data_IF_990159629001
#
_entry.id   IF_990159629001
#
_cell.length_a   1.000
_cell.length_b   1.000
_cell.length_c   1.000
_cell.angle_alpha   90.00
_cell.angle_beta   90.00
_cell.angle_gamma   90.00
#
_symmetry.space_group_name_H-M   'P 1'
#
loop_
_entity.id
_entity.type
_entity.pdbx_description
1 polymer ?
#
# COMPACT_ATOMS: atom_id res chain seq x y z
N UNK A 1 2.42 9.30 43.36
CA UNK A 1 2.88 8.11 42.73
C UNK A 1 2.35 7.30 41.82
N UNK A 2 0.89 7.62 41.20
CA UNK A 2 0.37 6.81 40.49
C UNK A 2 0.24 7.64 38.93
N UNK A 3 0.66 8.97 38.83
CA UNK A 3 0.31 9.52 37.35
C UNK A 3 2.03 9.49 37.00
N UNK A 4 3.02 9.49 37.92
CA UNK A 4 4.66 9.59 36.98
C UNK A 4 4.43 8.09 36.39
N UNK A 5 3.62 6.81 37.51
CA UNK A 5 3.79 5.36 36.79
C UNK A 5 2.67 5.51 35.56
N UNK A 6 1.81 6.04 35.02
CA UNK A 6 0.80 6.20 34.13
C UNK A 6 1.40 7.04 33.12
N UNK A 7 2.41 8.07 33.62
CA UNK A 7 2.92 8.66 32.09
C UNK A 7 4.11 7.67 31.58
N UNK A 8 4.97 6.91 32.21
CA UNK A 8 6.05 6.34 32.08
C UNK A 8 5.46 5.31 30.77
N UNK A 9 3.98 4.67 31.66
CA UNK A 9 3.71 3.46 30.62
C UNK A 9 3.23 4.08 28.99
N UNK A 10 2.64 5.38 29.39
CA UNK A 10 2.09 6.20 28.49
C UNK A 10 3.39 6.30 27.56
N UNK A 11 4.44 6.79 28.04
CA UNK A 11 5.84 7.01 26.80
C UNK A 11 5.94 5.63 26.21
N UNK A 12 6.72 4.59 26.97
CA UNK A 12 6.39 3.13 26.56
C UNK A 12 6.01 2.55 25.41
N UNK A 13 4.71 2.89 25.59
CA UNK A 13 3.62 2.42 24.16
C UNK A 13 3.87 3.54 22.99
N UNK A 14 4.01 4.64 22.95
CA UNK A 14 4.18 5.68 22.66
C UNK A 14 5.47 4.99 21.52
N UNK A 15 6.73 4.92 22.34
CA UNK A 15 7.51 4.57 21.47
C UNK A 15 7.77 3.11 20.73
N UNK A 16 7.03 2.05 21.41
CA UNK A 16 6.85 0.83 20.82
C UNK A 16 6.19 1.42 19.44
N UNK A 17 4.79 1.32 19.45
CA UNK A 17 3.85 2.07 18.22
C UNK A 17 4.89 2.77 17.57
N UNK A 18 5.91 3.73 17.75
CA UNK A 18 7.02 4.60 16.82
C UNK A 18 7.68 3.29 15.62
N UNK A 19 8.65 2.54 16.77
CA UNK A 19 9.19 1.43 16.52
C UNK A 19 8.68 1.01 15.53
N UNK A 20 7.76 0.06 15.97
CA UNK A 20 6.72 -0.90 14.57
C UNK A 20 6.19 0.00 13.24
N UNK A 21 5.86 1.59 13.24
CA UNK A 21 5.39 2.36 12.07
C UNK A 21 6.46 2.36 10.88
N UNK A 22 7.85 2.64 11.96
CA UNK A 22 9.04 3.01 11.41
C UNK A 22 9.35 1.35 10.72
N UNK A 23 9.33 0.11 10.86
CA UNK A 23 10.05 -0.96 10.70
C UNK A 23 8.86 -1.32 9.59
N UNK A 24 7.52 -1.11 9.55
CA UNK A 24 6.82 -1.34 8.86
C UNK A 24 6.78 -0.59 7.67
N UNK A 25 7.17 0.54 7.51
CA UNK A 25 7.25 1.38 6.24
C UNK A 25 9.07 1.14 5.64
N UNK A 26 9.84 0.77 6.26
CA UNK A 26 10.80 0.41 5.85
C UNK A 26 10.53 -1.03 4.87
N UNK A 27 9.99 -2.14 5.56
CA UNK A 27 9.70 -3.02 4.80
C UNK A 27 8.81 -3.06 3.56
N UNK A 28 7.88 -2.20 3.68
CA UNK A 28 7.37 -2.13 2.62
C UNK A 28 7.35 -1.14 1.50
N UNK A 29 8.43 -0.31 1.73
CA UNK A 29 9.31 0.03 0.50
C UNK A 29 10.29 -0.21 0.64
N UNK A 30 10.99 -1.39 0.88
CA UNK A 30 11.19 -2.34 0.28
C UNK A 30 10.80 -3.48 -0.79
N UNK A 31 9.83 -3.57 -0.38
CA UNK A 31 9.12 -4.53 -0.83
C UNK A 31 8.37 -3.78 -2.08
N UNK A 32 7.55 -2.61 -2.04
CA UNK A 32 7.75 -1.94 -3.46
C UNK A 32 8.68 -1.63 -3.80
N UNK A 33 9.46 -1.61 -4.00
CA UNK A 33 11.05 -1.36 -4.53
C UNK A 33 11.19 -2.46 -5.68
N UNK A 34 11.01 -3.70 -4.78
CA UNK A 34 11.23 -5.02 -5.54
C UNK A 34 9.87 -5.01 -6.56
N UNK A 35 8.50 -4.89 -6.51
CA UNK A 35 7.67 -4.76 -6.94
C UNK A 35 7.97 -4.36 -8.45
N UNK A 36 8.34 -2.66 -7.83
CA UNK A 36 8.55 -1.99 -9.15
C UNK A 36 10.21 -2.50 -10.02
N UNK A 37 10.76 -3.13 -9.72
CA UNK A 37 11.91 -3.74 -10.55
C UNK A 37 11.39 -4.88 -11.43
N UNK A 38 10.50 -5.56 -10.67
CA UNK A 38 9.63 -6.66 -11.50
C UNK A 38 8.78 -6.23 -12.54
N UNK A 39 8.32 -5.43 -12.90
CA UNK A 39 7.41 -4.24 -13.56
C UNK A 39 8.48 -4.35 -14.84
N UNK A 40 9.33 -4.77 -14.93
CA UNK A 40 10.44 -4.30 -15.96
C UNK A 40 10.17 -5.14 -17.08
N UNK A 41 9.45 -6.31 -17.00
CA UNK A 41 9.23 -7.14 -18.20
C UNK A 41 7.48 -7.60 -18.58
N UNK A 42 6.74 -6.54 -17.53
CA UNK A 42 5.16 -6.21 -18.12
C UNK A 42 5.11 -5.64 -19.16
N UNK A 43 3.63 -5.73 -19.94
CA UNK A 43 3.31 -5.21 -20.89
C UNK A 43 3.30 -3.51 -20.71
N UNK A 44 2.71 -3.09 -19.52
CA UNK A 44 3.10 -1.67 -19.33
C UNK A 44 3.33 -1.41 -18.07
N UNK A 45 4.79 -1.31 -18.08
CA UNK A 45 5.82 -0.78 -17.14
C UNK A 45 5.68 0.25 -16.71
N UNK A 46 5.73 1.27 -17.01
CA UNK A 46 5.36 2.86 -17.26
C UNK A 46 4.42 3.03 -16.72
N UNK A 47 3.32 2.75 -16.38
CA UNK A 47 2.24 2.61 -15.11
C UNK A 47 2.27 2.06 -13.70
N UNK A 48 2.87 0.80 -13.96
CA UNK A 48 3.10 0.41 -12.82
C UNK A 48 4.37 0.60 -12.01
N UNK A 49 5.34 0.85 -12.88
CA UNK A 49 6.33 1.38 -12.11
C UNK A 49 6.58 2.47 -10.87
N UNK A 50 5.97 3.52 -11.60
CA UNK A 50 5.73 5.18 -11.16
C UNK A 50 4.50 4.57 -9.96
N UNK A 51 3.77 3.65 -10.02
CA UNK A 51 2.38 3.70 -9.04
C UNK A 51 3.10 2.85 -8.14
N UNK A 52 3.99 1.80 -7.90
CA UNK A 52 5.16 1.23 -6.60
C UNK A 52 6.04 1.92 -6.47
N UNK A 53 6.61 2.90 -7.29
CA UNK A 53 7.91 3.67 -6.75
C UNK A 53 7.47 5.43 -6.00
N UNK A 54 6.18 5.59 -6.40
CA UNK A 54 5.05 6.62 -5.21
C UNK A 54 4.90 6.13 -4.01
N UNK A 55 4.66 5.07 -3.89
CA UNK A 55 4.20 4.47 -2.31
C UNK A 55 5.74 4.03 -1.76
N UNK A 56 6.64 3.65 -2.56
CA UNK A 56 7.56 3.15 -1.96
C UNK A 56 8.22 4.43 -1.11
N UNK A 57 8.75 5.35 -1.83
CA UNK A 57 8.62 6.98 -1.41
C UNK A 57 8.55 7.42 -0.25
N UNK A 58 6.71 7.42 -0.42
CA UNK A 58 6.10 7.55 1.25
C UNK A 58 6.20 7.12 2.05
N UNK A 59 6.11 5.73 1.65
CA UNK A 59 6.90 4.87 2.95
C UNK A 59 8.23 4.90 3.48
N UNK A 60 9.14 5.11 3.03
CA UNK A 60 10.43 6.34 3.05
C UNK A 60 10.38 7.20 3.75
N UNK A 61 9.69 7.89 3.14
CA UNK A 61 9.56 9.27 3.87
C UNK A 61 8.70 9.38 5.82
N UNK A 62 7.32 8.70 5.77
CA UNK A 62 7.06 8.22 6.89
C UNK A 62 7.79 7.65 7.76
N UNK A 63 9.02 6.67 7.10
CA UNK A 63 9.96 5.59 8.29
C UNK A 63 10.89 6.68 8.99
N UNK A 64 11.14 7.98 8.38
CA UNK A 64 12.13 9.12 8.60
C UNK A 64 11.26 9.99 9.17
N UNK A 65 10.00 9.73 9.88
CA UNK A 65 8.86 10.72 10.00
C UNK A 65 8.62 12.17 9.73
N UNK A 66 8.61 12.25 7.84
CA UNK A 66 8.50 13.02 6.99
C UNK A 66 6.82 12.40 6.77
N UNK A 67 5.85 13.14 7.33
CA UNK A 67 4.58 13.05 6.69
C UNK A 67 3.48 13.95 5.56
N UNK A 68 3.64 13.26 4.55
CA UNK A 68 2.59 14.12 3.76
C UNK A 68 1.22 14.02 3.57
N UNK A 69 0.29 14.17 4.37
CA UNK A 69 -0.73 13.89 4.75
C UNK A 69 -1.82 13.94 3.44
N UNK A 70 -1.36 15.64 2.42
CA UNK A 70 -2.35 15.10 1.08
C UNK A 70 -1.34 14.40 -0.07
N UNK A 71 -0.14 14.20 -0.03
CA UNK A 71 0.22 12.99 -0.63
C UNK A 71 -0.36 11.86 -0.65
N UNK A 72 -0.11 11.15 0.79
CA UNK A 72 -1.02 9.85 0.89
C UNK A 72 -2.71 9.71 0.08
N UNK A 73 -3.36 11.18 0.72
CA UNK A 73 -5.21 10.91 0.21
C UNK A 73 -4.47 10.98 -1.33
N UNK A 74 -4.21 11.65 -1.92
CA UNK A 74 -4.02 11.86 -3.83
C UNK A 74 -3.92 10.36 -4.10
N UNK A 75 -2.52 9.53 -3.32
CA UNK A 75 -2.63 8.33 -4.13
C UNK A 75 -3.92 7.45 -3.36
N UNK A 76 -4.33 7.47 -2.36
CA UNK A 76 -5.49 6.60 -2.32
C UNK A 76 -6.11 6.82 -3.43
N UNK A 77 -6.50 8.19 -3.46
CA UNK A 77 -7.88 8.46 -4.52
C UNK A 77 -7.41 7.78 -5.76
N UNK A 78 -6.10 8.43 -6.05
CA UNK A 78 -6.19 7.66 -8.14
C UNK A 78 -6.18 5.92 -7.82
N UNK A 79 -5.73 5.72 -6.86
CA UNK A 79 -5.90 4.01 -6.79
C UNK A 79 -6.83 3.61 -6.76
N UNK A 80 -8.01 4.00 -5.70
CA UNK A 80 -9.03 3.63 -5.85
C UNK A 80 -9.30 3.62 -7.27
N UNK A 81 -9.58 4.88 -7.47
CA UNK A 81 -10.09 5.02 -8.91
C UNK A 81 -9.86 3.67 -10.05
N UNK A 82 -8.35 3.64 -10.15
CA UNK A 82 -7.67 2.71 -10.86
C UNK A 82 -8.60 1.49 -10.56
N UNK A 83 -8.90 0.53 -9.31
CA UNK A 83 -8.71 0.29 -9.16
C UNK A 83 -10.11 -0.67 -8.99
N UNK A 84 -11.17 0.60 -8.95
CA UNK A 84 -12.59 0.57 -9.47
C UNK A 84 -12.78 0.10 -11.10
N UNK A 85 -12.34 0.99 -11.92
CA UNK A 85 -11.87 0.50 -13.28
C UNK A 85 -11.87 -0.84 -13.70
N UNK A 86 -10.51 -1.28 -12.74
CA UNK A 86 -10.11 -2.74 -13.32
C UNK A 86 -11.32 -3.85 -12.57
N UNK A 87 -12.39 -3.15 -11.63
CA UNK A 87 -13.23 -4.15 -11.54
C UNK A 87 -14.28 -4.13 -12.51
N UNK A 88 -14.64 -3.50 -13.18
CA UNK A 88 -15.62 -3.27 -14.45
C UNK A 88 -14.97 -3.78 -15.79
N UNK A 89 -13.51 -3.51 -16.02
CA UNK A 89 -12.81 -3.94 -17.45
C UNK A 89 -12.81 -4.97 -18.18
N UNK A 90 -12.75 -5.19 -19.43
CA UNK A 90 -12.71 -6.64 -19.87
C UNK A 90 -11.56 -7.32 -19.61
N UNK A 91 -12.14 -9.10 -19.06
CA UNK A 91 -11.62 -9.33 -18.19
C UNK A 91 -10.82 -9.28 -17.12
N UNK A 92 -11.80 -7.96 -16.19
CA UNK A 92 -11.41 -7.53 -15.06
C UNK A 92 -11.47 -8.61 -13.88
N UNK A 93 -11.75 -8.40 -12.38
CA UNK A 93 -12.31 -8.84 -11.28
C UNK A 93 -13.78 -9.76 -11.41
N UNK A 94 -14.65 -9.23 -11.84
CA UNK A 94 -15.90 -9.47 -12.10
C UNK A 94 -16.21 -11.01 -13.22
N UNK A 95 -15.07 -10.57 -14.24
CA UNK A 95 -15.08 -12.01 -15.14
C UNK A 95 -13.92 -13.25 -14.59
N UNK A 96 -12.97 -12.84 -13.79
CA UNK A 96 -12.56 -13.73 -12.64
C UNK A 96 -13.30 -14.49 -12.00
N UNK A 97 -14.23 -13.76 -11.73
CA UNK A 97 -14.67 -14.70 -10.32
C UNK A 97 -15.74 -15.24 -11.17
N UNK A 98 -16.79 -14.61 -12.17
CA UNK A 98 -18.24 -14.89 -12.76
C UNK A 98 -17.59 -16.20 -13.74
N UNK A 99 -16.67 -16.39 -14.61
CA UNK A 99 -17.06 -16.70 -15.71
C UNK A 99 -15.43 -17.78 -15.53
N UNK A 100 -14.97 -17.17 -14.60
CA UNK A 100 -13.44 -18.55 -14.18
C UNK A 100 -13.07 -18.99 -13.56
N UNK A 101 -14.19 -18.92 -12.83
CA UNK A 101 -14.31 -19.27 -10.99
C UNK A 101 -13.54 -19.04 -10.14
N UNK A 102 -12.68 -17.95 -10.24
CA UNK A 102 -11.80 -17.53 -9.40
C UNK A 102 -10.28 -18.45 -9.55
N UNK A 103 -9.94 -19.28 -10.45
CA UNK A 103 -8.82 -19.78 -10.74
C UNK A 103 -7.68 -19.05 -9.97
N UNK A 104 -6.92 -19.97 -9.35
CA UNK A 104 -5.35 -19.71 -9.30
C UNK A 104 -4.33 -18.63 -9.80
N UNK A 105 -4.31 -17.30 -9.37
CA UNK A 105 -3.40 -16.32 -9.43
C UNK A 105 -2.24 -16.22 -9.34
N UNK A 106 -1.97 -16.85 -8.69
CA UNK A 106 -0.92 -17.14 -8.05
C UNK A 106 -0.02 -18.96 -8.89
N UNK A 107 -0.47 -19.29 -9.60
CA UNK A 107 0.32 -20.47 -10.86
C UNK A 107 1.44 -19.76 -11.15
N UNK A 108 1.13 -19.07 -12.07
CA UNK A 108 2.16 -19.12 -12.99
C UNK A 108 2.98 -17.31 -13.22
N UNK A 109 4.27 -17.09 -13.28
CA UNK A 109 4.54 -15.55 -13.00
C UNK A 109 4.29 -14.92 -14.42
N UNK A 110 3.79 -15.59 -15.64
CA UNK A 110 3.29 -15.23 -16.87
C UNK A 110 1.94 -15.49 -16.65
N UNK A 111 1.41 -14.07 -16.79
CA UNK A 111 -0.26 -14.75 -16.66
C UNK A 111 -0.39 -14.55 -18.59
N UNK A 112 -0.19 -15.66 -19.15
CA UNK A 112 -0.67 -16.08 -19.93
C UNK A 112 -2.53 -15.82 -20.26
N UNK A 113 -3.38 -15.48 -19.47
CA UNK A 113 -4.33 -15.32 -19.28
C UNK A 113 -4.93 -13.64 -18.95
N UNK A 114 -5.52 -13.19 -19.85
CA UNK A 114 -5.62 -11.52 -18.81
C UNK A 114 -6.14 -11.31 -17.40
N UNK A 115 -7.16 -12.38 -17.67
CA UNK A 115 -8.08 -12.60 -16.45
C UNK A 115 -7.55 -12.48 -15.19
N UNK A 116 -6.36 -13.37 -15.10
CA UNK A 116 -5.32 -13.27 -14.24
C UNK A 116 -4.23 -11.73 -13.73
N UNK A 117 -3.84 -11.69 -14.91
CA UNK A 117 -3.32 -10.48 -14.62
C UNK A 117 -4.39 -9.05 -14.09
N UNK A 118 -5.33 -8.93 -15.28
CA UNK A 118 -5.93 -7.79 -14.09
C UNK A 118 -6.56 -7.97 -12.79
N UNK A 119 -6.32 -9.33 -12.66
CA UNK A 119 -6.51 -9.68 -10.70
C UNK A 119 -5.69 -9.12 -10.32
N UNK A 120 -4.08 -9.93 -10.37
CA UNK A 120 -3.18 -9.50 -9.80
C UNK A 120 -2.97 -8.02 -9.71
N UNK A 121 -3.24 -7.34 -10.67
CA UNK A 121 -3.17 -5.95 -10.54
C UNK A 121 -4.28 -5.23 -9.67
N UNK A 122 -5.36 -5.81 -9.71
CA UNK A 122 -6.28 -5.17 -9.11
C UNK A 122 -5.70 -5.47 -7.24
N UNK A 123 -5.36 -6.61 -6.96
CA UNK A 123 -4.93 -7.18 -5.71
C UNK A 123 -3.81 -6.28 -5.33
N UNK A 124 -3.08 -5.83 -6.44
CA UNK A 124 -1.78 -5.34 -6.01
C UNK A 124 -2.15 -3.41 -5.18
N UNK A 125 -3.13 -2.91 -5.75
CA UNK A 125 -3.41 -1.61 -5.86
C UNK A 125 -4.38 -1.60 -4.33
N UNK A 126 -4.88 -2.39 -3.84
CA UNK A 126 -5.98 -2.75 -2.24
C UNK A 126 -4.44 -2.78 -1.54
N UNK A 127 -3.08 -3.28 -1.97
CA UNK A 127 -2.31 -3.71 -0.94
C UNK A 127 -1.43 -1.76 -0.81
N UNK A 128 -1.29 -1.46 -2.03
CA UNK A 128 -0.78 -0.16 -1.62
C UNK A 128 -1.69 1.09 -1.23
N UNK A 129 -3.53 0.66 -1.20
CA UNK A 129 -3.96 1.35 -0.47
C UNK A 129 -4.46 1.28 0.90
N UNK A 130 -4.28 -0.40 1.40
CA UNK A 130 -4.04 -0.35 2.97
C UNK A 130 -2.66 0.12 3.44
N UNK A 131 -1.56 0.28 3.05
CA UNK A 131 -0.34 0.70 3.51
C UNK A 131 -0.47 2.49 3.60
N UNK A 132 -1.26 2.98 2.28
CA UNK A 132 -0.98 4.08 2.20
C UNK A 132 -2.53 5.00 3.21
N UNK A 133 -3.30 4.10 3.69
CA UNK A 133 -4.30 4.47 4.48
C UNK A 133 -4.00 4.56 5.67
N UNK A 134 -3.03 3.62 6.41
CA UNK A 134 -2.78 2.98 7.72
C UNK A 134 -1.48 4.39 7.91
N UNK A 135 -0.73 4.48 6.95
CA UNK A 135 0.52 5.34 7.04
C UNK A 135 -0.49 7.26 7.16
N UNK A 136 -1.45 7.07 6.41
CA UNK A 136 -2.31 8.47 6.88
C UNK A 136 -3.34 8.62 8.15
N UNK A 137 -3.76 7.30 8.34
CA UNK A 137 -4.28 7.57 9.85
C UNK A 137 -3.29 7.84 11.09
N UNK A 138 -2.08 7.24 10.92
CA UNK A 138 -0.92 7.42 11.66
C UNK A 138 -0.44 8.73 11.59
N UNK A 139 -0.55 9.17 10.49
CA UNK A 139 0.11 10.53 10.58
C UNK A 139 -0.92 11.82 10.93
N UNK A 140 -2.40 11.72 10.67
CA UNK A 140 -2.92 12.50 11.61
C UNK A 140 -3.40 12.05 12.52
N UNK A 141 -2.75 11.12 13.71
CA UNK A 141 -2.87 10.84 14.92
C UNK A 141 -1.90 11.79 15.63
N UNK A 142 -0.42 11.89 15.06
CA UNK A 142 0.42 12.36 15.34
C UNK A 142 0.46 13.71 15.25
N UNK A 143 -0.42 14.17 14.17
CA UNK A 143 -0.25 15.86 13.92
C UNK A 143 -1.39 16.28 15.38
N UNK A 144 -2.32 15.90 15.78
CA UNK A 144 -3.41 15.80 16.80
C UNK A 144 -2.54 15.87 17.92
N UNK A 145 -1.47 15.19 18.51
CA UNK A 145 -1.32 15.71 19.79
C UNK A 145 0.15 16.61 19.79
N UNK A 146 0.45 17.12 18.88
CA UNK A 146 1.36 18.46 18.56
C UNK A 146 0.49 19.17 19.11
N UNK A 147 -0.49 19.50 18.79
CA UNK A 147 -1.47 20.87 19.10
C UNK A 147 -2.08 20.76 20.41
#
# INVERSE_FOLDING_TARGET
MATACNTLYTLHILVAIYQQMKIFNYFFCFVFVVFAALQYNDPDPYLWMPIYLYTAVLCFLAARHKFYTKAYLTGIIIYAAYAVYKVFDQNGLLDWIKLHHAENIAETMKAQKPWIEESREFFGLLILIAVLLIDWAYAKRTKKKII
#
